data_IF_824055795676
#
_entry.id   IF_824055795676
#
_cell.length_a   1.000
_cell.length_b   1.000
_cell.length_c   1.000
_cell.angle_alpha   90.00
_cell.angle_beta   90.00
_cell.angle_gamma   90.00
#
_symmetry.space_group_name_H-M   'P 1'
#
loop_
_entity.id
_entity.type
_entity.pdbx_description
1 polymer ?
#
# COMPACT_ATOMS: atom_id res chain seq x y z
N UNK A 1 7.57 -5.97 -32.71
CA UNK A 1 6.22 -5.98 -31.49
C UNK A 1 6.45 -6.76 -30.72
N UNK A 2 6.71 -8.03 -30.62
CA UNK A 2 7.03 -8.88 -29.17
C UNK A 2 8.27 -7.98 -27.87
N UNK A 3 8.98 -7.44 -29.19
CA UNK A 3 10.11 -7.26 -27.77
C UNK A 3 9.58 -5.51 -27.24
N UNK A 4 8.69 -4.89 -27.64
CA UNK A 4 8.09 -3.72 -27.01
C UNK A 4 6.73 -4.39 -25.72
N UNK A 5 6.21 -5.13 -26.28
CA UNK A 5 5.60 -6.01 -24.80
C UNK A 5 6.43 -6.13 -23.61
N UNK A 6 6.93 -6.84 -24.46
CA UNK A 6 7.99 -7.35 -22.86
C UNK A 6 8.69 -6.09 -22.31
N UNK A 7 9.09 -5.32 -23.00
CA UNK A 7 9.59 -3.84 -21.89
C UNK A 7 8.23 -3.24 -21.50
N UNK A 8 7.74 -3.15 -21.77
CA UNK A 8 6.14 -2.17 -20.87
C UNK A 8 6.27 -3.19 -19.96
N UNK A 9 6.47 -4.76 -19.88
CA UNK A 9 5.87 -5.21 -18.64
C UNK A 9 6.81 -5.65 -17.81
N UNK A 10 8.48 -5.17 -18.44
CA UNK A 10 9.32 -4.87 -17.54
C UNK A 10 9.38 -3.85 -16.32
N UNK A 11 8.81 -2.81 -17.03
CA UNK A 11 8.56 -1.30 -16.26
C UNK A 11 7.35 -1.03 -15.70
N UNK A 12 6.40 -1.88 -15.81
CA UNK A 12 5.39 -1.88 -15.14
C UNK A 12 5.84 -2.51 -13.66
N UNK A 13 6.68 -4.24 -14.33
CA UNK A 13 6.94 -4.76 -12.74
C UNK A 13 7.64 -3.86 -12.05
N UNK A 14 8.79 -3.46 -11.95
CA UNK A 14 9.53 -2.46 -11.25
C UNK A 14 8.82 -1.61 -10.20
N UNK A 15 7.48 -1.05 -10.83
CA UNK A 15 6.72 0.16 -10.00
C UNK A 15 6.02 -1.10 -9.32
N UNK A 16 5.55 -2.17 -9.67
CA UNK A 16 4.66 -3.14 -8.98
C UNK A 16 5.82 -3.94 -7.77
N UNK A 17 6.90 -4.10 -7.81
CA UNK A 17 7.46 -4.50 -7.05
C UNK A 17 7.84 -3.55 -5.45
N UNK A 18 7.59 -2.22 -5.54
CA UNK A 18 8.06 -1.33 -4.26
C UNK A 18 6.99 -1.21 -3.18
N UNK A 19 5.69 -1.11 -4.15
CA UNK A 19 4.24 -0.91 -3.25
C UNK A 19 3.58 -1.84 -2.17
N UNK A 20 4.16 -3.17 -2.67
CA UNK A 20 3.27 -4.32 -1.70
C UNK A 20 1.92 -3.89 -1.12
N UNK A 21 0.89 -3.76 -1.45
CA UNK A 21 0.10 -3.14 -1.04
C UNK A 21 -0.93 -4.17 -0.31
N UNK A 22 -1.25 -5.45 -0.25
CA UNK A 22 -1.98 -6.05 0.18
C UNK A 22 -1.96 -6.15 2.16
N UNK A 23 -0.76 -6.32 2.02
CA UNK A 23 -0.08 -6.41 3.99
C UNK A 23 -1.26 -4.84 4.43
N UNK A 24 -0.31 -4.11 4.06
CA UNK A 24 -1.05 -2.63 4.46
C UNK A 24 -2.50 -2.83 4.39
N UNK A 25 -3.09 -2.82 3.55
CA UNK A 25 -4.40 -3.04 3.10
C UNK A 25 -5.47 -3.89 4.21
N UNK A 26 -4.73 -5.16 3.94
CA UNK A 26 -5.43 -6.25 5.20
C UNK A 26 -5.32 -5.39 6.42
N UNK A 27 -3.86 -4.91 6.52
CA UNK A 27 -3.75 -4.33 8.20
C UNK A 27 -4.81 -3.40 8.28
N UNK A 28 -4.92 -2.36 7.38
CA UNK A 28 -5.90 -1.29 7.24
C UNK A 28 -7.76 -2.11 7.72
N UNK A 29 -8.02 -3.06 6.91
CA UNK A 29 -8.84 -3.48 7.28
C UNK A 29 -9.45 -4.08 8.66
N UNK A 30 -8.27 -4.66 8.78
CA UNK A 30 -8.46 -5.12 10.76
C UNK A 30 -8.61 -3.47 11.67
N UNK A 31 -8.11 -3.07 11.18
CA UNK A 31 -8.37 -1.28 11.93
C UNK A 31 -9.56 -1.28 12.02
N UNK A 32 -10.08 -1.00 10.90
CA UNK A 32 -11.77 -0.81 10.19
C UNK A 32 -12.32 -1.55 11.01
N UNK A 33 -12.61 -2.41 11.03
CA UNK A 33 -12.58 -3.91 12.32
C UNK A 33 -13.08 -3.67 13.63
N UNK A 34 -11.95 -3.03 14.11
CA UNK A 34 -11.72 -2.71 15.52
C UNK A 34 -12.29 -1.13 16.09
N UNK A 35 -11.86 -0.33 14.67
CA UNK A 35 -12.61 1.72 14.97
C UNK A 35 -12.93 1.83 13.77
N UNK A 36 -14.35 1.52 13.55
CA UNK A 36 -15.02 1.20 12.33
C UNK A 36 -15.32 3.10 12.09
N UNK A 37 -15.30 3.72 10.86
CA UNK A 37 -16.27 4.61 10.32
C UNK A 37 -17.86 4.69 10.51
N UNK A 38 -18.75 5.83 10.50
CA UNK A 38 -19.69 5.70 10.77
C UNK A 38 -20.25 5.08 9.08
N UNK A 39 -19.53 6.38 8.66
CA UNK A 39 -19.81 6.60 6.88
C UNK A 39 -19.02 5.89 5.73
N UNK A 40 -19.44 5.03 4.93
CA UNK A 40 -18.91 4.79 3.94
C UNK A 40 -17.84 5.65 3.17
N UNK A 41 -17.81 6.80 3.22
CA UNK A 41 -17.21 7.54 2.18
C UNK A 41 -15.98 7.68 2.64
N UNK A 42 -16.11 7.85 4.46
CA UNK A 42 -15.00 7.88 5.29
C UNK A 42 -13.89 6.86 5.33
N UNK A 43 -14.62 5.72 5.30
CA UNK A 43 -13.89 4.22 5.32
C UNK A 43 -13.22 4.22 4.23
N UNK A 44 -13.93 4.67 2.98
CA UNK A 44 -13.23 4.37 1.46
C UNK A 44 -12.15 5.39 1.47
N UNK A 45 -12.30 6.55 1.91
CA UNK A 45 -11.19 8.12 2.22
C UNK A 45 -10.07 7.36 2.78
N UNK A 46 -10.63 6.74 3.97
CA UNK A 46 -9.22 6.26 4.68
C UNK A 46 -8.55 5.17 4.00
N UNK A 47 -9.04 4.29 3.19
CA UNK A 47 -8.54 3.16 2.68
C UNK A 47 -7.66 3.56 1.69
N UNK A 48 -8.23 4.43 0.60
CA UNK A 48 -7.14 5.50 -0.30
C UNK A 48 -6.21 5.91 0.29
N UNK A 49 -6.01 6.95 1.12
CA UNK A 49 -5.16 7.45 2.34
C UNK A 49 -4.14 6.18 2.37
N UNK A 50 -4.15 5.02 3.13
CA UNK A 50 -3.60 3.99 3.63
C UNK A 50 -2.72 3.63 2.08
N UNK A 51 -3.63 3.86 0.94
CA UNK A 51 -2.68 3.31 -0.10
C UNK A 51 -1.78 4.43 -0.98
N UNK A 52 -2.37 5.54 -0.33
CA UNK A 52 -1.81 6.74 -1.46
C UNK A 52 -0.15 7.02 -1.64
N UNK A 53 0.45 6.99 0.11
CA UNK A 53 1.72 7.19 0.33
C UNK A 53 2.81 6.72 -1.08
N UNK A 54 2.18 5.55 -1.47
CA UNK A 54 3.24 4.84 -2.46
C UNK A 54 3.12 5.24 -3.63
N UNK A 55 1.95 6.29 -3.97
CA UNK A 55 1.81 7.02 -5.28
C UNK A 55 3.25 7.77 -5.98
N UNK A 56 3.82 8.26 -5.13
CA UNK A 56 5.43 8.61 -5.13
C UNK A 56 6.52 7.49 -5.98
N UNK A 57 6.37 6.42 -6.52
CA UNK A 57 6.86 5.79 -7.84
C UNK A 57 6.94 5.86 -9.01
N UNK A 58 5.44 6.89 -9.20
CA UNK A 58 5.01 7.42 -10.06
C UNK A 58 5.97 9.01 -10.24
N UNK A 59 6.92 9.17 -9.73
CA UNK A 59 7.17 10.44 -9.21
C UNK A 59 6.72 11.80 -8.99
N UNK A 60 6.68 12.75 -9.11
CA UNK A 60 6.03 14.06 -8.37
C UNK A 60 5.84 14.77 -7.32
N UNK A 61 5.74 13.87 -6.34
CA UNK A 61 5.85 13.69 -4.99
C UNK A 61 7.04 13.08 -4.13
N UNK A 62 7.48 13.78 -3.06
CA UNK A 62 8.86 12.87 -2.53
C UNK A 62 8.16 12.40 -1.36
N UNK A 63 8.80 10.92 -0.69
CA UNK A 63 8.60 10.39 0.24
C UNK A 63 8.06 11.14 1.92
N UNK A 64 9.04 11.82 1.93
CA UNK A 64 8.47 13.03 3.28
C UNK A 64 7.59 13.62 3.26
N UNK A 65 6.23 13.66 1.88
CA UNK A 65 5.16 14.25 2.06
C UNK A 65 3.96 13.67 2.50
N UNK A 66 4.28 12.19 2.24
CA UNK A 66 3.36 11.31 2.10
C UNK A 66 4.14 10.07 3.47
N UNK A 67 5.01 9.77 3.74
CA UNK A 67 5.33 9.54 4.81
C UNK A 67 5.83 9.95 6.05
N UNK A 68 4.63 10.22 7.14
CA UNK A 68 5.32 10.60 8.31
C UNK A 68 6.06 10.24 9.47
N UNK A 69 6.57 10.34 9.87
CA UNK A 69 7.70 9.71 11.03
C UNK A 69 7.08 10.12 12.20
N UNK A 70 7.51 8.86 13.11
CA UNK A 70 6.81 8.44 14.73
C UNK A 70 5.70 8.82 14.68
N UNK A 71 5.00 7.78 13.90
CA UNK A 71 3.22 7.95 13.59
C UNK A 71 2.63 7.08 14.86
N UNK A 72 1.66 6.79 15.70
CA UNK A 72 1.80 6.14 16.71
C UNK A 72 -0.29 6.07 16.01
N UNK A 73 -0.23 4.83 16.89
CA UNK A 73 -2.25 4.16 16.63
C UNK A 73 -2.78 5.99 17.23
N UNK A 74 -2.32 6.56 17.99
CA UNK A 74 -3.26 7.33 18.78
C UNK A 74 -3.59 8.58 18.02
N UNK A 75 -2.39 8.79 16.91
CA UNK A 75 -2.18 9.86 15.88
C UNK A 75 -3.08 9.54 14.56
N UNK A 76 -3.13 8.41 14.31
CA UNK A 76 -4.55 7.91 13.67
C UNK A 76 -6.08 8.36 13.82
N UNK A 77 -6.28 7.99 14.77
CA UNK A 77 -7.18 8.25 15.80
C UNK A 77 -8.08 9.46 15.93
N UNK A 78 -6.94 10.26 16.11
CA UNK A 78 -7.25 11.62 16.44
C UNK A 78 -7.20 12.63 14.76
N UNK A 79 -6.49 12.02 13.78
CA UNK A 79 -6.89 12.98 12.98
C UNK A 79 -8.15 12.75 12.36
N UNK A 80 -8.77 14.35 11.92
CA UNK A 80 -9.84 14.41 11.52
C UNK A 80 -9.88 14.13 9.79
N UNK A 81 -9.35 14.12 8.88
CA UNK A 81 -9.48 13.62 7.99
C UNK A 81 -9.38 12.09 7.57
N UNK A 82 -10.14 11.33 7.26
CA UNK A 82 -9.97 10.11 7.41
C UNK A 82 -9.09 9.71 6.16
N UNK A 83 -8.52 10.61 5.01
CA UNK A 83 -7.90 10.14 4.23
C UNK A 83 -6.45 10.56 4.59
N UNK A 84 -6.29 11.44 5.59
CA UNK A 84 -4.79 11.74 5.87
C UNK A 84 -4.42 10.54 6.86
N UNK A 85 -5.24 9.85 8.02
CA UNK A 85 -5.76 9.04 9.03
C UNK A 85 -5.24 8.23 8.35
N UNK A 86 -5.73 7.69 7.10
CA UNK A 86 -5.01 6.48 6.07
C UNK A 86 -3.63 6.65 5.59
N UNK A 87 -3.39 7.75 5.43
CA UNK A 87 -1.80 7.83 5.21
C UNK A 87 -0.63 7.85 6.40
N UNK A 88 -1.45 7.96 7.89
CA UNK A 88 -0.91 8.01 8.92
C UNK A 88 -0.65 6.34 9.70
N UNK A 89 -1.58 6.26 9.02
CA UNK A 89 -2.13 4.70 9.62
C UNK A 89 -0.81 3.72 8.85
N UNK A 90 -0.45 4.07 7.52
CA UNK A 90 0.50 3.21 6.31
C UNK A 90 1.70 3.61 7.23
N UNK A 91 1.78 4.89 7.24
CA UNK A 91 3.16 5.52 8.00
C UNK A 91 3.69 4.61 9.12
N UNK A 92 2.00 4.61 10.25
CA UNK A 92 2.37 3.51 10.84
C UNK A 92 3.05 2.24 11.24
N UNK A 93 2.38 1.75 10.09
CA UNK A 93 2.30 -0.05 9.67
C UNK A 93 3.60 -0.27 9.41
N UNK A 94 4.22 0.95 8.65
CA UNK A 94 5.74 1.21 7.90
C UNK A 94 6.28 1.03 9.04
N UNK A 95 6.43 1.88 10.26
CA UNK A 95 7.27 1.79 11.47
C UNK A 95 7.50 0.34 12.43
N UNK A 96 6.14 0.27 12.70
CA UNK A 96 5.60 -1.11 13.61
C UNK A 96 6.18 -2.47 12.66
N UNK A 97 6.25 -2.97 11.41
CA UNK A 97 6.48 -3.62 10.05
C UNK A 97 8.51 -3.93 10.63
N UNK A 98 8.90 -2.57 10.44
CA UNK A 98 10.43 -2.27 10.48
C UNK A 98 10.80 -2.60 12.18
N UNK A 99 10.51 -2.08 13.20
CA UNK A 99 10.89 -2.65 14.63
C UNK A 99 10.71 -4.11 14.87
N UNK A 100 9.44 -4.80 14.30
CA UNK A 100 8.96 -6.10 14.52
C UNK A 100 9.87 -7.39 13.65
N UNK A 101 10.60 -6.81 12.83
CA UNK A 101 11.43 -7.19 11.41
C UNK A 101 12.99 -7.36 12.63
N UNK A 102 13.38 -6.04 13.07
CA UNK A 102 14.63 -5.82 13.81
C UNK A 102 14.66 -6.89 15.31
N UNK A 103 13.42 -6.57 15.78
CA UNK A 103 13.14 -7.59 17.32
C UNK A 103 13.41 -9.19 16.78
N UNK A 104 12.85 -9.71 15.63
CA UNK A 104 12.97 -10.95 15.66
C UNK A 104 13.94 -11.31 14.60
N UNK A 105 14.79 -10.78 14.26
CA UNK A 105 16.06 -10.84 13.49
C UNK A 105 15.61 -11.46 12.49
N UNK A 106 14.56 -10.66 11.71
CA UNK A 106 14.17 -11.91 9.96
C UNK A 106 15.30 -11.14 9.10
N UNK A 107 15.41 -10.41 8.79
CA UNK A 107 16.82 -9.97 7.96
C UNK A 107 17.68 -10.93 8.14
N UNK A 108 18.15 -11.13 9.25
CA UNK A 108 19.68 -12.36 9.94
C UNK A 108 19.13 -13.83 9.19
N UNK A 109 17.75 -14.22 9.80
CA UNK A 109 17.40 -15.52 9.48
C UNK A 109 17.60 -15.66 7.89
N UNK A 110 16.83 -14.76 7.05
CA UNK A 110 16.49 -14.65 5.14
C UNK A 110 18.60 -14.61 4.80
N UNK A 111 18.80 -13.92 5.68
CA UNK A 111 20.82 -13.76 5.14
C UNK A 111 21.02 -15.73 5.19
N UNK A 112 20.91 -16.26 6.41
CA UNK A 112 21.49 -17.86 6.14
C UNK A 112 20.30 -18.47 5.57
N UNK A 113 19.49 -18.43 4.72
CA UNK A 113 18.94 -19.02 4.12
C UNK A 113 19.36 -18.75 2.54
N UNK A 114 20.21 -17.85 2.50
CA UNK A 114 20.32 -17.26 0.95
C UNK A 114 19.49 -16.64 0.09
N UNK A 115 18.44 -15.72 0.74
CA UNK A 115 17.15 -15.50 0.27
C UNK A 115 17.77 -14.15 -0.69
N UNK A 116 16.96 -13.43 -1.21
CA UNK A 116 17.24 -12.37 -1.97
C UNK A 116 17.56 -11.45 -0.98
N UNK A 117 18.50 -10.36 -1.14
CA UNK A 117 18.93 -9.55 -0.02
C UNK A 117 17.83 -8.39 -0.78
N UNK A 118 17.15 -8.35 -1.25
CA UNK A 118 16.61 -7.07 -2.25
C UNK A 118 15.50 -6.65 -0.91
N UNK A 119 15.37 -5.57 -0.62
CA UNK A 119 14.28 -5.24 0.76
C UNK A 119 12.69 -5.49 0.93
N UNK A 120 12.39 -5.87 -0.95
CA UNK A 120 10.75 -6.25 -1.16
C UNK A 120 10.63 -7.32 -1.54
N UNK A 121 11.67 -8.51 -1.39
CA UNK A 121 11.66 -9.60 -1.12
C UNK A 121 10.75 -10.28 0.07
N UNK A 122 10.92 -9.55 1.14
CA UNK A 122 9.88 -10.11 2.36
C UNK A 122 9.03 -9.48 2.10
N UNK A 123 8.62 -8.39 1.63
CA UNK A 123 7.46 -7.47 1.51
C UNK A 123 6.35 -8.04 0.80
N UNK A 124 6.81 -9.42 -0.60
CA UNK A 124 6.29 -9.75 -1.10
C UNK A 124 5.82 -10.98 -0.63
N UNK A 125 7.02 -11.59 0.02
CA UNK A 125 6.35 -13.14 0.70
C UNK A 125 5.64 -12.50 1.92
N UNK A 126 5.29 -11.23 2.60
CA UNK A 126 3.83 -11.20 3.53
C UNK A 126 2.98 -10.47 2.50
N UNK A 127 2.74 -10.48 1.54
CA UNK A 127 1.58 -9.93 0.45
C UNK A 127 1.63 -11.06 0.00
N UNK A 128 2.03 -12.49 -0.18
CA UNK A 128 1.31 -13.58 -0.61
C UNK A 128 0.70 -14.40 0.34
N UNK A 129 1.30 -14.56 1.82
CA UNK A 129 0.66 -14.94 2.82
C UNK A 129 -0.28 -14.47 3.83
N UNK A 130 -0.38 -13.54 2.81
CA UNK A 130 -1.49 -12.65 3.59
C UNK A 130 -2.87 -12.14 3.10
N UNK A 131 -2.54 -12.89 1.29
CA UNK A 131 -3.56 -12.64 -0.09
C UNK A 131 -4.77 -13.50 0.30
N UNK A 132 -4.39 -14.49 0.41
CA UNK A 132 -5.56 -16.05 0.85
C UNK A 132 -6.43 -15.51 1.74
N UNK A 133 -5.78 -14.34 2.89
CA UNK A 133 -6.64 -14.21 4.42
C UNK A 133 -8.10 -13.54 4.27
N UNK A 134 -7.78 -12.87 2.47
CA UNK A 134 -8.65 -11.72 3.19
C UNK A 134 -9.85 -11.64 1.37
N UNK A 135 -11.34 -11.06 1.67
CA UNK A 135 -11.85 -10.72 0.05
C UNK A 135 -11.19 -8.99 -0.40
N UNK A 136 -10.89 -9.40 -1.64
CA UNK A 136 -10.11 -7.43 -2.29
C UNK A 136 -11.07 -7.26 -3.09
N UNK A 137 -12.64 -7.71 -3.18
CA UNK A 137 -13.64 -7.45 -4.14
C UNK A 137 -14.06 -6.30 -3.75
N UNK A 138 -13.88 -5.38 -1.99
CA UNK A 138 -14.27 -3.95 -1.15
C UNK A 138 -13.10 -3.10 -2.00
N UNK A 139 -12.23 -3.77 -1.64
CA UNK A 139 -10.65 -2.69 -2.08
C UNK A 139 -10.65 -2.62 -3.56
N UNK A 140 -10.80 -3.30 -4.76
CA UNK A 140 -10.98 -3.37 -5.97
C UNK A 140 -12.32 -2.21 -6.84
N UNK A 141 -13.58 -2.36 -6.05
CA UNK A 141 -14.19 -1.19 -5.99
C UNK A 141 -14.02 -0.20 -5.51
N UNK A 142 -13.20 -0.17 -4.31
CA UNK A 142 -12.33 1.87 -3.92
C UNK A 142 -11.55 2.21 -4.56
N UNK A 143 -10.84 1.60 -5.71
CA UNK A 143 -9.89 2.15 -6.69
C UNK A 143 -10.37 2.02 -7.80
N UNK A 144 -11.78 2.08 -7.65
CA UNK A 144 -12.32 2.36 -9.28
C UNK A 144 -12.91 3.92 -9.18
N UNK A 145 -12.51 4.73 -8.13
CA UNK A 145 -13.13 5.99 -8.09
C UNK A 145 -11.70 6.93 -7.25
N UNK A 146 -11.88 8.06 -7.23
CA UNK A 146 -11.19 9.13 -6.67
C UNK A 146 -11.92 9.98 -5.44
N UNK A 147 -11.32 10.36 -4.51
CA UNK A 147 -11.51 11.05 -3.42
C UNK A 147 -10.52 12.40 -3.48
N UNK A 148 -11.62 13.90 -3.06
CA UNK A 148 -10.89 14.76 -3.45
C UNK A 148 -9.51 15.30 -2.84
N UNK A 149 -9.60 14.56 -1.63
CA UNK A 149 -8.08 14.64 -0.51
C UNK A 149 -7.04 13.97 -1.46
N UNK A 150 -7.18 12.96 -2.74
CA UNK A 150 -6.07 13.09 -3.32
C UNK A 150 -5.46 13.96 -4.18
N UNK A 151 -5.74 14.92 -4.88
CA UNK A 151 -5.41 15.93 -5.25
C UNK A 151 -4.92 17.38 -4.57
N UNK A 152 -5.09 17.61 -3.07
CA UNK A 152 -4.20 18.12 -2.19
C UNK A 152 -2.95 17.98 -2.30
N UNK A 153 -2.10 16.92 -2.80
CA UNK A 153 -1.05 16.24 -2.37
C UNK A 153 -0.22 17.25 -3.48
N UNK A 154 -0.61 17.56 -4.99
CA UNK A 154 -0.02 18.29 -5.67
C UNK A 154 0.61 16.92 -6.33
N UNK A 155 -0.20 16.28 -6.54
CA UNK A 155 -0.19 14.80 -7.74
C UNK A 155 -1.32 15.35 -8.87
N UNK A 156 -0.79 15.11 -9.64
CA UNK A 156 -1.71 15.11 -11.07
C UNK A 156 -3.14 14.20 -10.74
N UNK A 157 -4.47 14.51 -11.83
CA UNK A 157 -5.34 13.50 -11.55
C UNK A 157 -5.17 12.16 -12.11
N UNK A 158 -4.28 12.46 -13.54
CA UNK A 158 -3.70 11.81 -14.18
C UNK A 158 -2.59 10.41 -13.04
N UNK A 159 -2.26 10.62 -12.29
CA UNK A 159 -0.97 10.14 -12.19
C UNK A 159 -1.71 8.97 -10.92
N UNK A 160 -3.32 10.13 -10.27
CA UNK A 160 -4.06 9.60 -9.18
C UNK A 160 -4.73 7.88 -10.19
N UNK A 161 -5.17 8.58 -10.78
CA UNK A 161 -6.01 7.17 -12.18
C UNK A 161 -5.06 6.25 -12.19
N UNK A 162 -3.87 6.62 -12.79
CA UNK A 162 -2.82 5.22 -13.04
C UNK A 162 -2.52 4.69 -12.38
N UNK A 163 -2.11 5.43 -10.77
CA UNK A 163 -1.74 4.64 -9.42
C UNK A 163 -3.17 3.56 -8.97
N UNK A 164 -4.22 4.13 -8.87
CA UNK A 164 -5.16 3.10 -8.83
C UNK A 164 -4.87 2.09 -9.83
N UNK A 165 -5.18 2.52 -11.07
CA UNK A 165 -4.79 1.37 -11.99
C UNK A 165 -3.49 -0.21 -11.64
N UNK A 166 -2.56 0.67 -11.44
CA UNK A 166 -1.55 -0.27 -10.93
C UNK A 166 -1.89 -0.85 -9.67
N UNK A 167 -2.42 -0.60 -8.92
CA UNK A 167 -3.10 -1.49 -7.51
C UNK A 167 -3.81 -2.36 -8.27
N UNK A 168 -5.14 -2.03 -9.00
CA UNK A 168 -6.07 -2.75 -9.25
C UNK A 168 -5.57 -4.20 -10.16
N UNK A 169 -4.15 -3.36 -10.88
CA UNK A 169 -3.55 -4.85 -11.40
C UNK A 169 -2.61 -5.75 -10.69
N UNK A 170 -1.77 -4.89 -9.58
CA UNK A 170 -1.63 -5.43 -8.51
C UNK A 170 -2.15 -6.59 -7.78
N UNK A 171 -3.40 -6.31 -7.62
CA UNK A 171 -4.91 -7.28 -6.41
C UNK A 171 -5.35 -8.20 -7.65
N UNK A 172 -5.74 -7.81 -8.73
CA UNK A 172 -5.76 -9.04 -10.08
C UNK A 172 -5.18 -9.75 -10.27
N UNK A 173 -3.72 -9.88 -10.35
CA UNK A 173 -3.14 -10.61 -10.84
C UNK A 173 -2.66 -12.02 -9.64
N UNK A 174 -2.54 -11.31 -8.58
CA UNK A 174 -2.44 -12.11 -7.33
C UNK A 174 -3.86 -13.43 -7.47
N UNK A 175 -5.08 -12.84 -7.89
CA UNK A 175 -6.36 -13.77 -7.55
C UNK A 175 -5.87 -14.91 -9.22
N UNK A 176 -5.07 -14.57 -10.33
CA UNK A 176 -4.99 -15.52 -11.35
C UNK A 176 -4.06 -16.59 -10.75
N UNK A 177 -3.32 -16.40 -9.99
CA UNK A 177 -2.00 -17.19 -9.74
C UNK A 177 -2.50 -17.77 -8.59
N UNK A 178 -3.48 -17.66 -7.12
CA UNK A 178 -3.92 -18.80 -6.50
C UNK A 178 -4.85 -19.26 -6.90
#
# INVERSE_FOLDING_TARGET
MKKIGLLVFVFYVNFLIAATPITHTYLAYQFLERYPFEEELDKKSFLLGNLFPDIRYLGGIKRDQTHFTGMTLVNVLEEPSPFVAGMKFHSFVDAERNRFIQEEGIYTRLIELNAPKDPSFLKFVEDELVFPLWNWEECLLCLQETVKDEEKWGVSQESVLRWHQILQTFFLCHLVFS
#
